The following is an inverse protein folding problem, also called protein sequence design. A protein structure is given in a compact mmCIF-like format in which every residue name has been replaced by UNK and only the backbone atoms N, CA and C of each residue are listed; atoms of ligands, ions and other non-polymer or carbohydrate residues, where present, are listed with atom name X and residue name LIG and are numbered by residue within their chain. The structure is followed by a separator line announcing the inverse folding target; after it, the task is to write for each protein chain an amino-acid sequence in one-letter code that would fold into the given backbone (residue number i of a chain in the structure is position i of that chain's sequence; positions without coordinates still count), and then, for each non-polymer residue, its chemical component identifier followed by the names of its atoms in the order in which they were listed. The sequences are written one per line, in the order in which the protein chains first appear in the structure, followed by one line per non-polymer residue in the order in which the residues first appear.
data_IF_840089722217
#
_entry.id   IF_840089722217
#
_cell.length_a   1.000
_cell.length_b   1.000
_cell.length_c   1.000
_cell.angle_alpha   90.00
_cell.angle_beta   90.00
_cell.angle_gamma   90.00
#
_symmetry.space_group_name_H-M   'P 1'
#
loop_
_entity.id
_entity.type
_entity.pdbx_description
1 polymer ?
#
# COMPACT_ATOMS: atom_id res chain seq x y z
N UNK A 1 1.40 -10.90 12.32
CA UNK A 1 0.49 -10.13 12.32
C UNK A 1 0.43 -8.19 12.91
N UNK A 2 1.02 -8.17 13.82
CA UNK A 2 1.39 -7.17 14.70
C UNK A 2 2.51 -5.99 14.12
N UNK A 3 3.31 -6.96 14.00
CA UNK A 3 4.94 -6.35 12.87
C UNK A 3 4.20 -5.82 11.60
N UNK A 4 3.09 -6.52 10.88
CA UNK A 4 2.89 -5.79 9.76
C UNK A 4 1.32 -4.74 10.31
N UNK A 5 0.83 -4.83 11.27
CA UNK A 5 0.03 -3.39 11.76
C UNK A 5 1.35 -2.26 12.68
N UNK A 6 1.89 -2.52 12.49
CA UNK A 6 2.59 -1.38 13.34
C UNK A 6 3.50 -1.09 11.78
N UNK A 7 4.04 -1.79 11.12
CA UNK A 7 4.63 -1.18 9.45
C UNK A 7 3.32 -0.37 8.87
N UNK A 8 1.93 -0.94 8.68
CA UNK A 8 0.93 -0.14 8.28
C UNK A 8 0.76 1.58 9.00
N UNK A 9 1.15 1.45 10.23
CA UNK A 9 0.63 2.65 11.43
C UNK A 9 1.73 3.38 11.05
N UNK A 10 3.10 3.11 10.84
CA UNK A 10 4.12 3.92 10.94
C UNK A 10 4.07 4.45 9.87
N UNK A 11 4.17 3.60 8.99
CA UNK A 11 4.56 3.96 7.47
C UNK A 11 3.37 5.00 6.95
N UNK A 12 1.77 4.66 7.37
CA UNK A 12 0.79 5.21 7.07
C UNK A 12 0.69 6.89 7.88
N UNK A 13 1.14 7.22 8.91
CA UNK A 13 1.58 8.25 9.83
C UNK A 13 2.76 8.87 8.89
N UNK A 14 3.62 8.52 8.31
CA UNK A 14 4.84 9.32 8.01
C UNK A 14 4.71 9.63 6.16
N UNK A 15 3.77 8.70 5.56
CA UNK A 15 3.40 9.37 4.29
C UNK A 15 2.33 10.46 4.40
N UNK A 16 1.10 10.81 5.03
CA UNK A 16 -0.01 10.80 5.26
C UNK A 16 0.30 12.17 6.33
N UNK A 17 1.21 13.03 6.49
CA UNK A 17 1.12 13.85 7.45
C UNK A 17 0.14 14.80 7.66
N UNK A 18 -0.72 14.97 6.17
CA UNK A 18 -1.88 15.86 6.38
C UNK A 18 -3.20 15.21 6.95
N UNK A 19 -3.06 13.91 7.11
CA UNK A 19 -3.88 13.31 8.17
C UNK A 19 -3.83 12.57 9.71
N UNK A 20 -4.46 13.33 10.99
CA UNK A 20 -3.88 13.38 12.15
C UNK A 20 -4.00 11.74 12.15
N UNK A 21 -2.82 11.32 13.31
CA UNK A 21 -1.98 10.09 13.38
C UNK A 21 -3.38 9.37 14.20
N UNK A 22 -4.26 9.71 15.13
CA UNK A 22 -5.37 9.48 15.38
C UNK A 22 -6.37 8.90 14.39
N UNK A 23 -6.50 9.40 13.52
CA UNK A 23 -7.11 8.93 12.17
C UNK A 23 -7.05 7.35 11.72
N UNK A 24 -5.80 7.03 12.01
CA UNK A 24 -4.29 5.94 11.41
C UNK A 24 -4.86 4.88 12.91
N UNK A 25 -5.22 5.59 14.25
CA UNK A 25 -4.65 4.19 14.86
C UNK A 25 -6.19 3.80 15.21
N UNK A 26 -7.05 4.55 14.99
CA UNK A 26 -8.34 4.20 14.69
C UNK A 26 -8.85 3.22 13.49
N UNK A 27 -7.72 3.20 12.79
CA UNK A 27 -8.09 1.92 11.36
C UNK A 27 -7.25 0.90 11.47
N UNK A 28 -6.61 0.88 12.77
CA UNK A 28 -5.77 -0.45 13.54
C UNK A 28 -6.90 -1.81 13.33
N UNK A 29 -7.63 -1.36 13.90
CA UNK A 29 -8.85 -2.40 14.55
C UNK A 29 -9.56 -2.81 13.02
N UNK A 30 -10.19 -2.12 12.57
CA UNK A 30 -10.55 -2.60 11.44
C UNK A 30 -9.66 -3.38 10.17
N UNK A 31 -8.21 -2.59 10.11
CA UNK A 31 -7.62 -3.53 9.33
C UNK A 31 -6.97 -4.66 10.04
N UNK A 32 -7.19 -4.68 11.24
CA UNK A 32 -6.66 -6.27 11.93
C UNK A 32 -8.21 -7.49 11.79
N UNK A 33 -9.03 -6.78 12.05
CA UNK A 33 -9.96 -7.54 12.21
C UNK A 33 -11.22 -8.10 10.83
N UNK A 34 -10.93 -6.82 10.06
CA UNK A 34 -11.81 -6.58 8.40
C UNK A 34 -10.77 -7.02 7.52
N UNK A 35 -9.92 -6.04 7.08
CA UNK A 35 -9.07 -6.09 5.76
C UNK A 35 -7.89 -7.48 5.32
N UNK A 36 -7.16 -7.55 6.73
CA UNK A 36 -6.29 -8.86 7.07
C UNK A 36 -6.86 -10.05 6.84
N UNK A 37 -7.53 -10.54 7.45
CA UNK A 37 -8.20 -11.71 7.18
C UNK A 37 -8.57 -12.13 5.80
N UNK A 38 -9.30 -11.12 4.96
CA UNK A 38 -9.80 -11.55 3.44
C UNK A 38 -8.97 -11.21 2.49
N UNK A 39 -7.89 -10.44 3.11
CA UNK A 39 -6.40 -10.41 2.14
C UNK A 39 -5.37 -11.89 1.81
N UNK A 40 -5.21 -11.49 0.70
CA UNK A 40 -3.85 -12.32 -0.03
C UNK A 40 -2.79 -11.44 0.63
N UNK A 41 -1.78 -11.61 1.99
CA UNK A 41 -0.86 -10.89 1.99
C UNK A 41 0.52 -11.60 1.84
N UNK A 42 1.17 -10.80 0.82
CA UNK A 42 2.43 -11.05 0.89
C UNK A 42 3.84 -10.45 1.91
N UNK A 43 4.85 -10.81 2.67
CA UNK A 43 5.91 -10.35 3.21
C UNK A 43 6.68 -9.98 2.85
N UNK A 44 7.91 -8.97 2.85
CA UNK A 44 9.19 -8.99 2.27
C UNK A 44 10.47 -9.15 4.00
N UNK A 45 10.82 -10.07 3.95
CA UNK A 45 11.68 -10.20 4.92
C UNK A 45 12.98 -10.43 4.63
N UNK A 46 13.92 -9.51 5.37
CA UNK A 46 15.08 -9.70 5.56
C UNK A 46 16.29 -10.94 5.71
N UNK A 47 16.57 -11.65 5.11
CA UNK A 47 17.43 -13.07 5.32
C UNK A 47 17.97 -12.32 6.77
N UNK A 48 19.02 -11.58 6.57
CA UNK A 48 20.15 -11.02 7.56
C UNK A 48 19.61 -10.78 9.14
N UNK A 49 18.42 -10.18 8.94
CA UNK A 49 17.85 -9.60 10.27
C UNK A 49 16.58 -10.76 10.91
N UNK A 50 15.72 -11.29 10.04
CA UNK A 50 14.64 -12.15 10.18
C UNK A 50 14.10 -11.38 10.44
N UNK A 51 13.36 -9.81 9.98
CA UNK A 51 12.80 -8.90 10.22
C UNK A 51 12.00 -8.48 9.26
N UNK A 52 10.44 -8.52 9.16
CA UNK A 52 9.72 -8.35 8.25
C UNK A 52 9.66 -6.68 7.38
N UNK A 53 10.10 -6.40 6.86
CA UNK A 53 10.69 -4.80 5.79
C UNK A 53 9.33 -4.40 5.32
N UNK A 54 8.68 -4.91 4.65
CA UNK A 54 7.13 -4.52 3.81
C UNK A 54 6.66 -5.98 4.01
N UNK A 55 5.59 -5.18 3.10
CA UNK A 55 4.13 -6.23 2.99
C UNK A 55 3.53 -5.69 1.76
N UNK A 56 2.80 -6.40 0.93
CA UNK A 56 1.60 -5.97 0.02
C UNK A 56 0.25 -6.64 0.26
N UNK A 57 -0.77 -6.33 0.54
CA UNK A 57 -2.26 -7.80 0.66
C UNK A 57 -3.21 -6.94 -0.41
N UNK A 58 -3.64 -8.21 -0.90
CA UNK A 58 -4.72 -7.60 -2.04
C UNK A 58 -5.78 -8.51 -1.41
N UNK A 59 -7.01 -7.47 -1.94
CA UNK A 59 -8.60 -7.88 -1.82
C UNK A 59 -8.80 -8.30 -3.20
N UNK A 60 -8.56 -9.44 -3.87
CA UNK A 60 -8.63 -9.71 -5.56
C UNK A 60 -7.48 -9.25 -5.87
N UNK A 61 -7.64 -8.60 -6.98
CA UNK A 61 -7.10 -7.24 -7.88
C UNK A 61 -6.70 -6.07 -7.49
N UNK A 62 -7.47 -6.16 -6.44
CA UNK A 62 -7.24 -4.15 -5.43
C UNK A 62 -5.96 -4.63 -4.55
N UNK A 63 -5.07 -3.57 -4.77
CA UNK A 63 -3.76 -2.84 -3.44
C UNK A 63 -4.47 -2.87 -2.51
N UNK A 64 -4.90 -3.21 -1.46
CA UNK A 64 -5.40 -2.90 0.12
C UNK A 64 -4.55 -1.78 0.97
N UNK A 65 -3.01 -2.31 0.80
CA UNK A 65 -2.04 -1.98 1.40
C UNK A 65 -0.79 -2.40 0.62
N UNK A 66 -0.05 -1.48 0.54
CA UNK A 66 1.29 -1.77 0.21
C UNK A 66 2.21 -0.89 0.87
N UNK A 67 3.09 -0.87 2.11
CA UNK A 67 4.11 -0.46 2.78
C UNK A 67 5.08 -0.91 2.84
N UNK A 68 6.15 -0.42 3.25
CA UNK A 68 7.83 -0.47 3.45
C UNK A 68 8.40 0.28 4.98
N UNK A 69 8.76 -0.96 5.93
CA UNK A 69 9.33 -0.17 7.10
C UNK A 69 9.86 0.97 6.82
N UNK A 70 10.21 2.16 7.58
CA UNK A 70 10.46 4.05 6.91
C UNK A 70 11.71 3.07 7.28
N UNK A 71 12.74 2.82 7.76
CA UNK A 71 14.11 2.57 7.37
C UNK A 71 14.26 1.54 6.36
N UNK A 72 13.61 0.97 6.24
CA UNK A 72 14.14 0.32 4.86
C UNK A 72 13.58 1.15 3.55
N UNK A 73 13.08 1.60 3.19
CA UNK A 73 12.87 2.59 1.94
C UNK A 73 13.92 3.31 1.41
N UNK A 74 13.41 2.90 -0.14
CA UNK A 74 14.41 3.82 -1.11
C UNK A 74 15.35 2.49 -1.06
N UNK A 75 14.72 1.09 -0.95
CA UNK A 75 15.74 -0.25 -1.40
C UNK A 75 15.30 -0.84 -2.41
N UNK A 76 14.19 -0.90 -3.27
CA UNK A 76 13.52 -1.31 -4.21
C UNK A 76 12.29 -2.33 -3.67
N UNK A 77 12.45 -2.49 -2.06
CA UNK A 77 11.54 -3.20 -1.30
C UNK A 77 10.15 -3.19 -2.12
N UNK A 78 9.41 -2.28 -2.27
CA UNK A 78 8.24 -1.56 -2.67
C UNK A 78 7.82 -2.05 -4.29
N UNK A 79 8.91 -1.75 -4.87
CA UNK A 79 8.88 -2.41 -6.40
C UNK A 79 9.13 -3.81 -6.42
N UNK A 80 9.52 -4.83 -5.76
CA UNK A 80 9.15 -6.40 -5.84
C UNK A 80 8.11 -6.59 -4.78
N UNK A 81 7.40 -6.01 -4.28
CA UNK A 81 6.24 -6.45 -3.95
C UNK A 81 5.44 -5.97 -4.51
N UNK A 82 5.27 -5.09 -5.49
CA UNK A 82 4.08 -4.46 -6.70
C UNK A 82 4.84 -5.18 -7.47
N UNK A 83 6.03 -5.76 -7.83
CA UNK A 83 6.11 -7.05 -9.63
C UNK A 83 5.30 -8.04 -9.07
N UNK A 84 5.62 -8.90 -7.51
CA UNK A 84 5.02 -9.89 -6.59
C UNK A 84 3.00 -9.78 -7.37
N UNK A 85 2.75 -8.67 -6.99
CA UNK A 85 1.22 -8.63 -7.28
C UNK A 85 0.97 -8.32 -8.04
N UNK A 86 1.49 -8.04 -9.16
CA UNK A 86 1.09 -7.93 -10.30
C UNK A 86 1.38 -9.10 -11.58
N UNK A 87 2.29 -10.09 -10.85
CA UNK A 87 2.25 -11.33 -11.41
C UNK A 87 1.14 -12.17 -10.79
N UNK A 88 0.13 -11.61 -9.89
CA UNK A 88 -0.93 -12.81 -9.72
C UNK A 88 -1.95 -12.42 -10.60
N UNK A 89 -2.63 -11.26 -11.39
CA UNK A 89 -3.66 -10.82 -11.65
C UNK A 89 -3.31 -10.12 -13.25
N UNK A 90 -4.21 -10.09 -14.27
CA UNK A 90 -3.99 -9.33 -15.28
C UNK A 90 -4.17 -7.81 -15.03
N UNK A 91 -4.73 -7.11 -13.79
CA UNK A 91 -4.50 -5.89 -13.81
C UNK A 91 -5.11 -6.17 -12.50
N UNK A 92 -4.41 -5.01 -11.92
CA UNK A 92 -4.03 -4.18 -10.51
C UNK A 92 -4.98 -3.03 -10.46
N UNK A 93 -5.58 -2.28 -9.29
CA UNK A 93 -5.83 -1.41 -8.88
C UNK A 93 -5.61 -1.13 -7.13
N UNK A 94 -5.34 0.18 -7.29
CA UNK A 94 -5.40 0.80 -6.22
C UNK A 94 -5.85 2.22 -5.77
N UNK A 95 -6.38 2.98 -4.99
CA UNK A 95 -6.27 4.41 -4.57
C UNK A 95 -5.14 4.99 -3.53
N UNK A 96 -4.91 6.09 -4.00
CA UNK A 96 -3.71 6.74 -3.42
C UNK A 96 -4.20 8.38 -3.32
N UNK A 97 -3.71 8.59 -1.93
CA UNK A 97 -3.99 10.39 -1.97
C UNK A 97 -2.82 11.15 -2.94
N UNK A 98 -4.05 12.40 -3.58
CA UNK A 98 -3.40 13.39 -4.19
C UNK A 98 -2.26 13.50 -3.71
N UNK A 99 -2.48 14.21 -2.76
CA UNK A 99 -1.28 14.90 -1.94
C UNK A 99 0.24 14.09 -1.05
N UNK A 100 -0.14 12.37 -1.32
CA UNK A 100 1.02 11.75 -1.29
C UNK A 100 1.71 11.97 -2.37
N UNK A 101 2.58 12.94 -3.15
CA UNK A 101 3.31 12.85 -4.22
C UNK A 101 4.47 11.95 -4.11
N UNK A 102 4.87 11.59 -3.30
CA UNK A 102 5.86 10.34 -3.58
C UNK A 102 5.11 9.01 -4.15
N UNK A 103 4.46 8.56 -3.26
CA UNK A 103 3.66 7.25 -3.90
C UNK A 103 3.38 7.66 -5.22
N UNK A 104 2.59 8.55 -5.93
CA UNK A 104 2.13 8.98 -6.54
C UNK A 104 2.81 8.60 -8.10
N UNK A 105 3.93 9.46 -7.77
CA UNK A 105 5.34 9.14 -8.24
C UNK A 105 5.63 7.97 -8.42
N UNK A 106 5.48 6.95 -7.49
CA UNK A 106 6.10 5.72 -7.25
C UNK A 106 5.24 4.55 -8.23
N UNK A 107 3.74 4.81 -8.01
CA UNK A 107 2.92 3.88 -8.97
C UNK A 107 2.71 4.20 -10.42
N UNK A 108 3.06 5.69 -10.71
CA UNK A 108 2.95 6.20 -12.10
C UNK A 108 4.38 5.88 -12.62
N UNK A 109 5.54 5.52 -11.91
CA UNK A 109 7.00 5.37 -12.69
C UNK A 109 6.96 3.55 -12.90
N UNK A 110 5.71 2.62 -12.12
CA UNK A 110 5.70 1.42 -12.03
C UNK A 110 4.49 1.01 -13.24
N UNK A 111 4.25 2.23 -13.73
CA UNK A 111 3.17 1.74 -14.72
C UNK A 111 1.56 2.16 -14.53
N UNK A 112 1.33 2.17 -13.84
CA UNK A 112 -0.07 2.92 -13.52
C UNK A 112 -0.58 4.30 -13.73
N UNK A 113 -1.82 3.58 -14.50
CA UNK A 113 -2.43 5.09 -14.94
C UNK A 113 -3.38 5.09 -14.13
N UNK A 114 -3.73 7.07 -14.31
CA UNK A 114 -4.54 7.14 -13.23
C UNK A 114 -5.96 7.30 -14.32
N UNK A 115 -6.96 6.44 -13.41
CA UNK A 115 -8.18 6.47 -14.24
C UNK A 115 -9.46 7.29 -13.59
N UNK A 116 -9.58 7.81 -12.25
CA UNK A 116 -10.41 8.38 -11.65
C UNK A 116 -9.65 9.54 -10.88
N UNK A 117 -10.32 10.66 -10.21
CA UNK A 117 -9.64 11.29 -9.15
C UNK A 117 -11.25 11.35 -8.39
N UNK A 118 -11.09 11.44 -7.11
CA UNK A 118 -12.59 11.30 -6.00
C UNK A 118 -11.80 11.73 -4.89
N UNK A 119 -13.13 11.90 -4.22
CA UNK A 119 -13.15 12.71 -2.58
C UNK A 119 -12.92 11.75 -1.27
N UNK A 120 -12.13 11.31 -0.62
CA UNK A 120 -12.68 10.36 0.20
C UNK A 120 -13.37 10.60 1.05
N UNK A 121 -13.97 9.93 1.67
CA UNK A 121 -15.45 10.19 2.21
C UNK A 121 -15.12 10.68 3.80
N UNK A 122 -14.00 9.72 4.15
CA UNK A 122 -13.48 9.43 5.30
C UNK A 122 -12.36 10.68 6.07
N UNK A 123 -11.91 11.24 5.52
CA UNK A 123 -10.71 12.06 5.33
C UNK A 123 -11.13 13.65 4.75
N UNK A 124 -11.73 13.55 3.88
CA UNK A 124 -12.29 14.99 2.85
C UNK A 124 -11.36 15.33 1.94
N UNK A 125 -10.08 14.20 1.63
CA UNK A 125 -8.83 14.48 0.39
C UNK A 125 -9.16 13.76 -0.46
N UNK A 126 -8.54 14.49 -1.49
CA UNK A 126 -8.41 14.40 -2.71
C UNK A 126 -7.76 12.87 -3.14
N UNK A 127 -8.05 11.47 -3.65
CA UNK A 127 -7.71 10.43 -4.16
C UNK A 127 -7.84 10.14 -5.14
N UNK A 128 -6.69 9.35 -5.82
CA UNK A 128 -6.47 9.36 -7.34
C UNK A 128 -6.65 7.51 -7.20
N UNK A 129 -7.81 6.84 -8.19
CA UNK A 129 -8.24 4.99 -8.61
C UNK A 129 -7.20 5.31 -9.68
N UNK A 130 -5.96 4.29 -9.61
CA UNK A 130 -5.27 4.00 -10.61
C UNK A 130 -4.97 2.54 -11.10
N UNK A 131 -4.68 2.44 -12.27
CA UNK A 131 -4.86 0.87 -12.83
C UNK A 131 -3.48 0.39 -13.36
N UNK A 132 -3.16 -0.50 -13.34
CA UNK A 132 -2.40 -1.36 -13.85
C UNK A 132 -2.43 -2.42 -14.42
N UNK A 133 -1.94 -2.29 -15.77
CA UNK A 133 -2.20 -3.77 -16.95
C UNK A 133 -1.13 -4.31 -17.08
N UNK A 134 -1.32 -5.62 -16.82
CA UNK A 134 0.03 -6.65 -16.80
C UNK A 134 0.20 -7.09 -18.30
N UNK A 135 0.41 -6.65 -19.34
CA UNK A 135 0.86 -7.19 -20.49
C UNK A 135 1.90 -8.55 -20.33
N UNK A 136 2.16 -8.99 -19.38
CA UNK A 136 2.25 -10.45 -19.20
C UNK A 136 1.43 -11.37 -18.86
N UNK A 137 0.23 -11.27 -19.30
CA UNK A 137 -1.12 -11.87 -19.16
C UNK A 137 -1.36 -12.49 -20.15
#
# INVERSE_FOLDING_TARGET
TDTILEIWLRSSVAAHDFVPRSYWEGKLDEMRTRYLPDSRTFVYQDESAESVCGFVSLVENYVAALFVHPDRQGQGIGRRLLQWAAAQYPTLELSVYAENKRAVRFYLREGFEIRQEQTDANTGRKELHLLLRNKRY
#
